data_IF_054219267962
#
_entry.id   IF_054219267962
#
_cell.length_a   1.000
_cell.length_b   1.000
_cell.length_c   1.000
_cell.angle_alpha   90.00
_cell.angle_beta   90.00
_cell.angle_gamma   90.00
#
_symmetry.space_group_name_H-M   'P 1'
#
loop_
_entity.id
_entity.type
_entity.pdbx_description
1 polymer ?
#
# COMPACT_ATOMS: atom_id res chain seq x y z
N UNK A 1 -1.66 -9.82 9.07
CA UNK A 1 -0.46 -9.02 9.67
C UNK A 1 -0.16 -7.72 9.71
N UNK A 2 0.06 -7.02 10.30
CA UNK A 2 0.45 -5.80 9.91
C UNK A 2 2.26 -5.28 9.98
N UNK A 3 2.47 -4.48 8.83
CA UNK A 3 3.57 -3.94 8.80
C UNK A 3 4.14 -2.35 8.60
N UNK A 4 5.03 -2.00 9.00
CA UNK A 4 5.21 -0.71 8.85
C UNK A 4 7.23 -0.89 8.37
N UNK A 5 6.99 0.01 7.13
CA UNK A 5 8.29 0.40 6.60
C UNK A 5 8.90 1.80 6.57
N UNK A 6 9.96 2.48 6.50
CA UNK A 6 10.82 3.39 6.60
C UNK A 6 11.77 3.55 5.69
N UNK A 7 12.17 4.51 5.40
CA UNK A 7 13.45 4.11 4.53
C UNK A 7 13.43 5.75 3.94
N UNK A 8 14.64 6.40 4.39
CA UNK A 8 14.71 7.72 3.72
C UNK A 8 14.63 8.01 2.25
N UNK A 9 13.80 8.95 1.89
CA UNK A 9 13.31 9.00 0.11
C UNK A 9 12.53 8.64 -0.19
N UNK A 10 11.94 7.55 0.54
CA UNK A 10 11.09 7.07 0.11
C UNK A 10 9.43 6.92 1.17
N UNK A 11 8.19 7.74 0.64
CA UNK A 11 7.16 7.45 1.57
C UNK A 11 6.72 6.03 2.44
N UNK A 12 6.54 6.45 3.59
CA UNK A 12 5.92 5.61 4.51
C UNK A 12 5.04 4.85 4.20
N UNK A 13 5.51 3.79 4.20
CA UNK A 13 4.19 2.68 3.94
C UNK A 13 4.02 1.51 5.43
N UNK A 14 2.60 2.31 5.66
CA UNK A 14 2.00 1.59 6.89
C UNK A 14 0.89 0.59 6.17
N UNK A 15 0.82 -0.41 6.41
CA UNK A 15 0.03 -1.47 6.03
C UNK A 15 -0.53 -2.77 6.51
N UNK A 16 -1.46 -3.88 5.99
CA UNK A 16 -1.63 -5.05 6.68
C UNK A 16 -1.90 -6.13 5.28
N UNK A 17 -1.46 -7.42 5.58
CA UNK A 17 -1.92 -8.55 4.57
C UNK A 17 -3.15 -9.04 5.59
N UNK A 18 -3.64 -9.50 4.70
CA UNK A 18 -5.16 -10.27 5.13
C UNK A 18 -5.61 -11.75 4.31
N UNK A 19 -5.32 -12.88 5.25
CA UNK A 19 -5.54 -14.23 4.30
C UNK A 19 -6.85 -14.55 3.24
N UNK A 20 -6.78 -15.10 2.78
CA UNK A 20 -7.92 -15.84 1.66
C UNK A 20 -8.95 -16.27 2.05
N UNK A 21 -9.66 -16.30 1.99
CA UNK A 21 -10.66 -17.07 2.48
C UNK A 21 -10.46 -17.04 3.92
N UNK A 22 -10.62 -16.47 4.76
CA UNK A 22 -10.84 -15.71 5.94
C UNK A 22 -12.00 -15.51 5.99
N UNK A 23 -12.92 -16.26 7.18
CA UNK A 23 -14.05 -16.07 7.41
C UNK A 23 -14.61 -14.56 7.71
N UNK A 24 -13.87 -13.67 7.83
CA UNK A 24 -14.19 -12.10 8.02
C UNK A 24 -13.29 -11.25 7.17
N UNK A 25 -13.13 -11.80 5.56
CA UNK A 25 -12.29 -11.00 4.90
C UNK A 25 -12.99 -10.18 4.02
N UNK A 26 -14.13 -10.42 3.64
CA UNK A 26 -15.36 -9.44 3.36
C UNK A 26 -15.75 -8.73 4.15
N UNK A 27 -15.84 -8.92 5.24
CA UNK A 27 -16.78 -8.21 6.32
C UNK A 27 -15.88 -7.48 6.98
N UNK A 28 -14.45 -7.16 7.21
CA UNK A 28 -13.76 -6.67 7.72
C UNK A 28 -14.48 -4.64 8.33
N UNK A 29 -14.42 -4.62 9.77
CA UNK A 29 -15.46 -3.71 9.89
C UNK A 29 -14.57 -2.29 10.05
N UNK A 30 -13.63 -2.07 9.51
CA UNK A 30 -12.96 -0.98 9.02
C UNK A 30 -12.14 -0.61 7.35
N UNK A 31 -13.73 -1.69 5.95
CA UNK A 31 -12.71 -0.89 5.11
C UNK A 31 -11.30 -0.85 4.49
N UNK A 32 -10.64 -2.02 5.58
CA UNK A 32 -9.62 -1.77 5.17
C UNK A 32 -8.62 -2.75 3.99
N UNK A 33 -9.69 -3.57 3.52
CA UNK A 33 -9.13 -4.73 2.96
C UNK A 33 -8.98 -4.30 1.37
N UNK A 34 -8.21 -4.09 0.59
CA UNK A 34 -7.79 -4.34 -0.39
C UNK A 34 -7.23 -5.53 -1.15
N UNK A 35 -7.80 -5.95 -2.38
CA UNK A 35 -7.85 -7.26 -2.93
C UNK A 35 -5.95 -7.22 -3.13
N UNK A 36 -4.94 -6.39 -3.64
CA UNK A 36 -3.93 -6.63 -3.50
C UNK A 36 -3.49 -7.14 -2.50
N UNK A 37 -3.83 -6.87 -1.11
CA UNK A 37 -3.05 -6.89 0.28
C UNK A 37 -3.94 -8.27 0.93
N UNK A 38 -4.98 -9.58 -0.22
CA UNK A 38 -4.84 -10.44 -0.10
C UNK A 38 -4.45 -11.56 -0.48
N UNK A 39 -3.97 -12.45 0.80
CA UNK A 39 -2.83 -13.46 0.08
C UNK A 39 -2.69 -14.67 0.67
N UNK A 40 -2.38 -15.61 -0.06
CA UNK A 40 -2.08 -16.95 0.13
C UNK A 40 -1.01 -17.70 1.12
N UNK A 41 -1.11 -18.89 1.61
CA UNK A 41 -0.16 -19.52 2.49
C UNK A 41 -0.08 -20.49 1.68
N UNK A 42 1.13 -20.25 0.98
CA UNK A 42 1.90 -21.73 0.66
C UNK A 42 2.58 -22.37 1.09
N UNK A 43 3.27 -23.44 0.49
CA UNK A 43 4.48 -24.18 1.56
C UNK A 43 5.77 -24.25 0.91
N UNK A 44 6.16 -24.46 1.65
CA UNK A 44 8.04 -24.05 1.52
C UNK A 44 8.91 -25.57 1.19
N UNK A 45 9.28 -25.08 -0.22
CA UNK A 45 9.47 -26.07 -0.87
C UNK A 45 10.92 -26.89 -0.34
N UNK A 46 11.96 -27.29 -0.89
CA UNK A 46 13.25 -28.12 -0.58
C UNK A 46 14.27 -26.77 -0.65
N UNK A 47 13.93 -25.89 -1.13
CA UNK A 47 15.30 -24.67 -0.87
C UNK A 47 14.96 -23.87 0.11
N UNK A 48 13.88 -23.54 -0.19
CA UNK A 48 13.24 -22.87 1.36
C UNK A 48 13.48 -23.57 2.58
N UNK A 49 12.65 -24.47 2.83
CA UNK A 49 12.99 -25.61 4.00
C UNK A 49 14.93 -25.66 4.29
N UNK A 50 15.38 -25.96 3.23
CA UNK A 50 16.92 -26.10 4.16
C UNK A 50 17.27 -24.84 4.32
N UNK A 51 16.97 -23.04 3.32
CA UNK A 51 17.43 -22.32 3.70
C UNK A 51 17.49 -21.64 5.19
N UNK A 52 15.90 -21.93 5.81
CA UNK A 52 15.67 -21.55 6.88
C UNK A 52 15.49 -22.45 8.15
N UNK A 53 15.79 -23.58 7.58
CA UNK A 53 15.93 -24.83 8.48
C UNK A 53 14.63 -25.01 9.11
N UNK A 54 13.56 -25.20 8.74
CA UNK A 54 12.03 -26.06 8.48
C UNK A 54 11.83 -26.81 7.86
N UNK A 55 10.87 -27.88 7.90
CA UNK A 55 10.38 -28.94 7.07
C UNK A 55 9.96 -28.59 5.67
N UNK A 56 10.23 -29.57 5.07
CA UNK A 56 9.55 -29.35 3.57
C UNK A 56 7.63 -29.43 4.01
N UNK A 57 6.83 -28.29 3.15
CA UNK A 57 5.84 -28.27 3.21
C UNK A 57 5.27 -27.15 4.62
N UNK A 58 6.33 -26.89 5.22
CA UNK A 58 5.82 -25.69 6.27
C UNK A 58 5.46 -24.67 5.66
N UNK A 59 4.78 -23.99 6.74
CA UNK A 59 3.53 -22.67 5.70
C UNK A 59 4.56 -21.59 5.33
N UNK A 60 3.91 -21.18 3.78
CA UNK A 60 5.17 -20.26 3.55
C UNK A 60 4.46 -19.01 2.82
N UNK A 61 4.63 -17.61 3.29
CA UNK A 61 4.21 -16.58 2.87
C UNK A 61 5.12 -15.61 2.16
N UNK A 62 4.84 -15.16 0.92
CA UNK A 62 5.63 -14.37 -0.33
C UNK A 62 4.98 -13.34 -0.50
N UNK A 63 5.42 -11.77 -0.26
CA UNK A 63 5.34 -10.91 -0.34
C UNK A 63 5.91 -9.72 -0.90
N UNK A 64 5.66 -9.17 -1.99
CA UNK A 64 6.48 -8.14 -2.57
C UNK A 64 6.29 -6.80 -2.08
N UNK A 65 6.90 -5.51 -0.88
CA UNK A 65 6.47 -4.68 -0.85
C UNK A 65 7.04 -3.67 -1.69
N UNK A 66 6.23 -2.84 -2.62
CA UNK A 66 7.16 -1.45 -3.38
C UNK A 66 6.39 -0.54 -2.48
N UNK A 67 7.78 0.24 -2.38
CA UNK A 67 8.09 1.75 -1.76
C UNK A 67 8.01 2.59 -3.10
N UNK A 68 7.04 3.61 -2.97
CA UNK A 68 7.20 4.78 -4.14
C UNK A 68 8.06 5.97 -3.07
N UNK A 69 8.65 6.67 -4.23
CA UNK A 69 9.46 7.85 -3.32
C UNK A 69 9.00 8.78 -3.00
N UNK A 70 9.37 9.92 -2.16
CA UNK A 70 8.11 10.98 -1.36
C UNK A 70 8.06 12.08 -2.79
N UNK A 71 9.16 12.12 -3.77
CA UNK A 71 8.73 13.19 -4.76
C UNK A 71 7.98 12.64 -6.02
N UNK A 72 7.91 11.13 -5.90
CA UNK A 72 6.43 10.27 -6.94
C UNK A 72 5.44 10.54 -6.33
N UNK A 73 5.60 10.41 -5.01
CA UNK A 73 3.98 10.88 -4.07
C UNK A 73 3.79 11.76 -3.80
N UNK A 74 4.41 12.95 -3.86
CA UNK A 74 3.68 14.56 -3.77
C UNK A 74 3.39 14.68 -5.19
N UNK A 75 4.04 14.83 -5.99
CA UNK A 75 3.61 15.38 -7.65
C UNK A 75 2.68 14.17 -7.73
N UNK A 76 2.09 12.98 -7.59
CA UNK A 76 0.88 12.40 -7.56
C UNK A 76 -0.25 12.77 -6.82
N UNK A 77 0.22 13.36 -5.56
CA UNK A 77 -0.66 13.79 -4.40
C UNK A 77 -1.61 15.39 -4.98
N UNK A 78 -0.62 15.93 -5.61
CA UNK A 78 -0.39 17.05 -6.08
C UNK A 78 -1.41 17.14 -7.56
N UNK A 79 -0.79 16.70 -8.63
CA UNK A 79 -2.13 16.20 -9.52
C UNK A 79 -3.18 15.92 -9.07
N UNK A 80 -3.59 14.68 -8.54
CA UNK A 80 -4.64 14.22 -8.28
C UNK A 80 -5.97 15.37 -7.17
N UNK A 81 -5.27 15.92 -6.77
CA UNK A 81 -5.59 17.52 -5.90
C UNK A 81 -6.31 18.21 -6.97
N UNK A 82 -5.53 18.55 -8.17
CA UNK A 82 -5.54 19.64 -9.10
C UNK A 82 -6.90 18.78 -9.66
N UNK A 83 -6.68 17.98 -10.31
CA UNK A 83 -7.90 17.12 -11.28
C UNK A 83 -8.95 17.43 -10.44
N UNK A 84 -9.15 16.52 -9.52
CA UNK A 84 -10.28 17.12 -8.07
C UNK A 84 -11.23 18.26 -8.32
N UNK A 85 -10.25 19.38 -7.79
CA UNK A 85 -10.70 20.49 -7.85
C UNK A 85 -11.01 20.89 -9.14
N UNK A 86 -10.35 20.82 -10.00
CA UNK A 86 -10.74 21.36 -11.48
C UNK A 86 -12.46 20.55 -11.74
N UNK A 87 -12.52 19.52 -11.40
CA UNK A 87 -14.35 18.57 -11.47
C UNK A 87 -14.95 19.18 -11.20
N UNK A 88 -14.61 20.28 -9.88
CA UNK A 88 -15.65 21.02 -8.64
C UNK A 88 -15.65 22.69 -9.09
N UNK A 89 -14.90 23.01 -10.81
CA UNK A 89 -15.03 23.90 -10.78
C UNK A 89 -14.15 25.26 -10.11
N UNK A 90 -13.11 24.79 -9.08
CA UNK A 90 -12.27 25.15 -8.27
C UNK A 90 -10.88 25.58 -9.24
N UNK A 91 -10.70 26.56 -9.50
CA UNK A 91 -9.42 26.81 -9.96
C UNK A 91 -8.26 27.21 -8.81
N UNK A 92 -7.14 26.38 -9.03
CA UNK A 92 -6.49 26.11 -8.02
C UNK A 92 -5.06 26.26 -8.31
N UNK A 93 -4.25 26.99 -7.23
CA UNK A 93 -2.69 26.23 -7.59
C UNK A 93 -2.07 25.55 -6.26
N UNK A 94 -1.56 24.90 -6.59
CA UNK A 94 -1.34 23.64 -5.28
C UNK A 94 0.45 24.10 -5.09
N UNK A 95 0.07 24.55 -3.76
CA UNK A 95 1.51 25.26 -3.32
C UNK A 95 1.74 24.16 -2.19
N UNK A 96 2.79 24.08 -1.64
CA UNK A 96 3.51 23.37 -0.82
C UNK A 96 1.75 22.14 -0.42
N UNK A 97 1.93 21.34 -1.54
CA UNK A 97 0.31 20.41 -0.85
C UNK A 97 -0.74 21.09 -0.78
N UNK A 98 -0.91 22.52 -0.70
CA UNK A 98 -2.14 23.13 -0.10
C UNK A 98 -2.75 23.98 -1.87
N UNK A 99 -4.12 23.71 -2.02
CA UNK A 99 -4.87 24.22 -2.52
C UNK A 99 -4.92 25.56 -2.58
N UNK A 100 -4.62 26.65 -3.50
CA UNK A 100 -4.77 28.29 -3.26
C UNK A 100 -5.58 28.80 -4.39
N UNK A 101 -6.14 29.45 -4.05
CA UNK A 101 -7.00 29.74 -5.07
C UNK A 101 -6.29 30.84 -6.18
N UNK A 102 -6.77 30.60 -7.54
CA UNK A 102 -6.37 31.53 -8.72
C UNK A 102 -7.24 32.84 -8.28
N UNK A 103 -6.40 33.88 -8.19
CA UNK A 103 -6.83 34.93 -7.87
C UNK A 103 -6.74 35.66 -9.17
N UNK A 104 -7.42 36.50 -9.98
CA UNK A 104 -7.54 36.94 -11.28
C UNK A 104 -7.32 38.17 -10.96
#
# INVERSE_FOLDING_TARGET
MHFMFEKEGYDHLITALYLRNDPYETSDAVFGVKDSLTVDIGKAGPEIAKKYGVPEGHALLTYDFVLVSDAETSELRAHNSKVALDKLGRKVKIVNGLPIPELD
#
